data_IF_116402846796
#
_entry.id   IF_116402846796
#
_cell.length_a   1.000
_cell.length_b   1.000
_cell.length_c   1.000
_cell.angle_alpha   90.00
_cell.angle_beta   90.00
_cell.angle_gamma   90.00
#
_symmetry.space_group_name_H-M   'P 1'
#
loop_
_entity.id
_entity.type
_entity.pdbx_description
1 polymer ?
#
# COMPACT_ATOMS: atom_id res chain seq x y z
N UNK A 1 -29.58 -11.88 -20.42
CA UNK A 1 -28.48 -11.71 -20.46
C UNK A 1 -27.32 -12.61 -19.33
N UNK A 2 -26.51 -13.35 -20.16
CA UNK A 2 -26.11 -14.34 -19.33
C UNK A 2 -24.89 -14.26 -18.66
N UNK A 3 -23.97 -14.68 -17.43
CA UNK A 3 -23.00 -14.39 -17.49
C UNK A 3 -21.48 -14.68 -18.00
N UNK A 4 -21.13 -14.26 -19.11
CA UNK A 4 -20.05 -15.25 -19.68
C UNK A 4 -18.56 -14.57 -18.90
N UNK A 5 -17.52 -15.66 -19.16
CA UNK A 5 -16.50 -16.23 -18.63
C UNK A 5 -15.23 -15.48 -19.52
N UNK A 6 -14.41 -14.00 -18.33
CA UNK A 6 -13.71 -13.24 -18.85
C UNK A 6 -12.29 -14.11 -18.73
N UNK A 7 -12.12 -14.12 -17.42
CA UNK A 7 -10.88 -14.97 -16.91
C UNK A 7 -11.23 -15.91 -15.64
N UNK A 8 -10.29 -16.40 -15.02
CA UNK A 8 -10.52 -16.77 -14.12
C UNK A 8 -10.59 -16.11 -12.85
N UNK A 9 -11.79 -16.62 -12.10
CA UNK A 9 -12.39 -15.36 -11.00
C UNK A 9 -12.59 -14.42 -11.63
N UNK A 10 -13.43 -14.41 -12.79
CA UNK A 10 -13.89 -13.14 -13.34
C UNK A 10 -14.84 -13.37 -14.55
N UNK A 11 -15.95 -12.88 -14.01
CA UNK A 11 -17.28 -13.25 -14.95
C UNK A 11 -17.75 -11.93 -15.11
N UNK A 12 -18.07 -11.60 -16.72
CA UNK A 12 -19.04 -9.93 -17.02
C UNK A 12 -20.23 -10.37 -17.63
N UNK A 13 -20.95 -9.44 -17.75
CA UNK A 13 -22.38 -9.24 -18.54
C UNK A 13 -22.13 -7.76 -19.68
N UNK A 14 -22.82 -8.40 -20.42
CA UNK A 14 -22.49 -7.25 -21.67
C UNK A 14 -23.86 -6.35 -21.69
N UNK A 15 -24.15 -5.12 -21.63
CA UNK A 15 -24.96 -4.25 -22.40
C UNK A 15 -24.72 -3.61 -22.69
N UNK A 16 -24.85 -3.40 -24.30
CA UNK A 16 -24.67 -2.68 -25.42
C UNK A 16 -26.22 -1.43 -25.41
N UNK A 17 -25.65 -0.21 -25.04
CA UNK A 17 -26.90 0.57 -25.32
C UNK A 17 -26.54 2.24 -26.41
N UNK A 18 -27.00 3.08 -26.69
CA UNK A 18 -26.78 3.64 -27.33
C UNK A 18 -25.63 3.82 -28.20
N UNK A 19 -24.95 3.16 -28.76
CA UNK A 19 -23.53 3.40 -29.50
C UNK A 19 -22.47 3.12 -28.12
N UNK A 20 -22.51 2.80 -27.06
CA UNK A 20 -21.53 2.45 -25.92
C UNK A 20 -21.92 0.87 -25.25
N UNK A 21 -20.74 0.28 -24.62
CA UNK A 21 -21.18 -0.98 -23.75
C UNK A 21 -20.50 -0.63 -22.41
N UNK A 22 -21.78 -1.18 -21.79
CA UNK A 22 -21.38 -1.53 -20.13
C UNK A 22 -21.11 -3.09 -20.16
N UNK A 23 -20.02 -2.57 -19.13
CA UNK A 23 -19.86 -4.04 -18.94
C UNK A 23 -19.74 -4.52 -17.28
N UNK A 24 -20.94 -4.69 -16.88
CA UNK A 24 -20.80 -5.31 -15.45
C UNK A 24 -20.09 -6.44 -14.85
N UNK A 25 -18.76 -6.29 -14.35
CA UNK A 25 -17.92 -7.28 -14.16
C UNK A 25 -17.90 -7.72 -12.37
N UNK A 26 -17.34 -9.04 -12.62
CA UNK A 26 -17.94 -9.78 -10.87
C UNK A 26 -16.26 -10.55 -10.83
N UNK A 27 -15.74 -9.69 -9.62
CA UNK A 27 -14.47 -10.71 -9.27
C UNK A 27 -14.53 -10.96 -8.05
N UNK A 28 -13.99 -12.39 -8.17
CA UNK A 28 -13.97 -13.24 -6.64
C UNK A 28 -12.97 -12.79 -5.85
N UNK A 29 -11.66 -12.62 -6.20
CA UNK A 29 -10.69 -11.75 -5.40
C UNK A 29 -11.33 -10.57 -4.67
N UNK A 30 -11.98 -9.60 -5.23
CA UNK A 30 -12.14 -8.77 -4.48
C UNK A 30 -13.90 -8.82 -3.88
N UNK A 31 -14.49 -9.57 -3.99
CA UNK A 31 -15.55 -10.14 -3.03
C UNK A 31 -15.06 -10.58 -1.99
N UNK A 32 -13.73 -11.54 -1.79
CA UNK A 32 -13.05 -11.89 -0.35
C UNK A 32 -12.54 -10.37 -0.20
N UNK A 33 -12.08 -9.89 -0.39
CA UNK A 33 -11.40 -8.23 -0.38
C UNK A 33 -12.41 -7.34 0.35
N UNK A 34 -13.53 -7.15 -0.17
CA UNK A 34 -14.65 -6.45 0.37
C UNK A 34 -15.36 -6.88 1.35
N UNK A 35 -15.52 -7.99 1.28
CA UNK A 35 -15.91 -9.12 3.27
C UNK A 35 -15.22 -8.96 3.44
N UNK A 36 -13.75 -9.33 3.98
CA UNK A 36 -12.24 -9.00 5.46
C UNK A 36 -12.52 -7.08 5.65
N UNK A 37 -12.19 -6.61 4.65
CA UNK A 37 -12.16 -5.20 5.07
C UNK A 37 -14.09 -5.02 6.02
N UNK A 38 -14.62 -5.30 5.37
CA UNK A 38 -16.09 -4.65 5.99
C UNK A 38 -16.20 -5.23 7.46
N UNK A 39 -15.26 -6.76 7.31
CA UNK A 39 -15.74 -7.57 8.90
C UNK A 39 -14.37 -6.67 9.62
N UNK A 40 -13.55 -6.29 9.21
CA UNK A 40 -12.61 -6.00 10.13
C UNK A 40 -13.35 -4.33 10.51
N UNK A 41 -13.57 -3.27 9.86
CA UNK A 41 -14.49 -2.26 10.19
C UNK A 41 -15.66 -2.45 11.05
N UNK A 42 -16.40 -3.17 10.86
CA UNK A 42 -17.37 -3.83 11.91
C UNK A 42 -16.91 -4.29 12.98
N UNK A 43 -15.97 -5.33 13.31
CA UNK A 43 -15.42 -5.52 14.47
C UNK A 43 -14.48 -5.01 15.57
N UNK A 44 -14.10 -3.55 14.59
CA UNK A 44 -13.56 -2.39 15.33
C UNK A 44 -14.71 -1.30 15.97
N UNK A 45 -15.68 -1.46 15.00
CA UNK A 45 -17.27 -0.27 15.48
C UNK A 45 -17.71 -1.21 16.70
N UNK A 46 -18.29 -2.09 16.57
CA UNK A 46 -18.79 -3.19 17.78
C UNK A 46 -17.54 -2.86 18.46
N UNK A 47 -16.61 -3.70 18.72
CA UNK A 47 -15.23 -2.82 19.97
C UNK A 47 -15.75 -1.51 20.72
N UNK A 48 -15.97 -0.71 19.76
CA UNK A 48 -15.92 0.83 20.02
C UNK A 48 -17.22 0.65 20.94
N UNK A 49 -18.43 0.70 20.45
CA UNK A 49 -19.96 0.50 20.60
C UNK A 49 -20.12 -0.42 22.42
N UNK A 50 -19.23 -1.21 22.42
CA UNK A 50 -19.48 -2.35 23.17
C UNK A 50 -18.28 -1.57 24.61
N UNK A 51 -17.65 -0.94 24.60
CA UNK A 51 -16.31 -0.10 25.13
C UNK A 51 -17.52 1.56 26.08
N UNK A 52 -18.41 1.96 24.67
CA UNK A 52 -18.92 2.89 25.05
C UNK A 52 -20.43 2.66 25.95
N UNK A 53 -21.26 1.63 25.38
CA UNK A 53 -22.09 0.72 26.28
C UNK A 53 -21.86 0.36 27.98
N UNK A 54 -20.54 0.05 27.81
CA UNK A 54 -20.09 -0.41 29.15
C UNK A 54 -19.70 0.26 30.47
N UNK A 55 -19.61 1.52 29.66
CA UNK A 55 -19.34 2.97 30.66
C UNK A 55 -20.57 3.64 30.62
N UNK A 56 -20.86 4.13 32.59
CA UNK A 56 -21.94 5.03 31.60
C UNK A 56 -21.51 6.37 31.68
N UNK A 57 -22.04 7.27 31.12
CA UNK A 57 -22.04 8.58 30.27
C UNK A 57 -22.79 9.50 29.94
N UNK A 58 -22.70 10.66 30.35
CA UNK A 58 -23.73 11.68 30.26
C UNK A 58 -24.67 11.62 29.26
N UNK A 59 -25.54 11.76 28.42
CA UNK A 59 -26.10 11.80 26.99
C UNK A 59 -25.01 12.68 25.83
N UNK A 60 -24.70 13.88 26.14
CA UNK A 60 -24.21 14.63 25.23
C UNK A 60 -22.43 14.23 25.07
N UNK A 61 -21.82 13.89 26.53
CA UNK A 61 -20.28 13.36 25.86
C UNK A 61 -20.79 12.16 25.20
N UNK A 62 -21.67 11.15 25.62
CA UNK A 62 -21.37 9.77 24.66
C UNK A 62 -22.22 10.38 23.07
N UNK A 63 -22.49 11.04 22.48
CA UNK A 63 -23.06 11.03 21.45
C UNK A 63 -21.89 12.16 20.66
N UNK A 64 -21.33 12.95 21.25
CA UNK A 64 -19.75 13.40 20.81
C UNK A 64 -19.04 11.95 20.63
N UNK A 65 -18.29 11.07 21.50
CA UNK A 65 -18.10 9.88 21.32
C UNK A 65 -18.63 8.93 19.89
N UNK A 66 -19.54 8.96 19.71
CA UNK A 66 -20.28 8.50 18.70
C UNK A 66 -20.30 8.92 17.84
N UNK A 67 -20.29 10.81 17.79
CA UNK A 67 -19.64 11.36 16.59
C UNK A 67 -18.23 10.85 15.90
N UNK A 68 -17.07 10.68 17.01
CA UNK A 68 -16.12 9.98 16.79
C UNK A 68 -15.94 8.82 15.96
N UNK A 69 -16.63 7.93 16.90
CA UNK A 69 -17.00 6.58 15.94
C UNK A 69 -17.16 6.58 14.66
N UNK A 70 -18.54 7.30 14.27
CA UNK A 70 -18.49 7.51 13.13
C UNK A 70 -17.68 7.55 11.96
N UNK A 71 -16.91 8.74 12.89
CA UNK A 71 -16.01 9.13 11.29
C UNK A 71 -14.80 8.39 11.31
N UNK A 72 -14.17 7.22 12.80
CA UNK A 72 -13.32 6.74 12.74
C UNK A 72 -13.81 5.37 11.43
N UNK A 73 -15.28 4.62 11.53
CA UNK A 73 -16.04 3.56 10.83
C UNK A 73 -16.89 3.95 9.99
N UNK A 74 -16.78 4.59 8.78
CA UNK A 74 -17.88 5.45 8.07
C UNK A 74 -18.48 4.41 7.55
N UNK A 75 -17.84 3.43 7.30
CA UNK A 75 -18.38 2.21 6.49
C UNK A 75 -19.33 1.43 7.36
N UNK A 76 -18.61 1.44 8.43
CA UNK A 76 -19.50 0.11 9.15
C UNK A 76 -20.43 0.56 9.34
N UNK A 77 -20.80 1.94 10.58
CA UNK A 77 -21.67 2.59 10.75
C UNK A 77 -22.70 2.77 10.03
N UNK A 78 -23.11 3.07 8.36
CA UNK A 78 -23.72 2.65 7.78
C UNK A 78 -24.66 0.91 8.36
N UNK A 79 -24.03 0.50 8.51
CA UNK A 79 -24.65 -0.82 8.77
C UNK A 79 -24.84 -1.66 9.83
N UNK A 80 -25.02 -0.36 10.93
CA UNK A 80 -25.64 -0.48 12.58
C UNK A 80 -26.91 0.55 12.34
N UNK A 81 -27.51 0.00 13.54
CA UNK A 81 -28.82 0.74 13.72
C UNK A 81 -28.38 1.36 15.18
N UNK A 82 -28.42 2.45 15.93
CA UNK A 82 -28.04 3.61 16.62
C UNK A 82 -28.53 4.16 17.58
N UNK A 83 -29.19 3.76 18.56
CA UNK A 83 -29.81 4.32 19.27
C UNK A 83 -29.50 5.11 20.93
N UNK A 84 -30.03 6.32 20.96
CA UNK A 84 -29.39 6.68 22.63
C UNK A 84 -31.15 6.95 22.84
N UNK A 85 -31.25 6.31 23.91
CA UNK A 85 -32.71 7.05 24.93
C UNK A 85 -32.32 8.61 25.84
N UNK A 86 -33.38 8.73 26.00
CA UNK A 86 -32.99 9.97 26.85
C UNK A 86 -32.54 9.87 28.67
N UNK A 87 -32.25 8.81 29.10
CA UNK A 87 -31.45 8.94 29.85
C UNK A 87 -29.81 7.96 29.80
N UNK A 88 -29.76 8.29 28.48
CA UNK A 88 -28.12 7.93 28.19
C UNK A 88 -27.67 6.59 28.03
N UNK A 89 -29.18 5.88 27.87
CA UNK A 89 -28.62 4.20 27.30
C UNK A 89 -28.51 4.00 25.95
N UNK A 90 -27.01 3.75 25.50
CA UNK A 90 -26.74 3.66 24.27
C UNK A 90 -27.65 2.16 24.01
N UNK A 91 -28.46 1.90 22.70
CA UNK A 91 -28.55 0.57 22.44
C UNK A 91 -28.09 0.36 20.59
N UNK A 92 -28.06 -0.46 20.27
CA UNK A 92 -27.21 -0.90 19.08
C UNK A 92 -27.15 -2.36 18.70
N UNK A 93 -27.51 -2.40 16.73
CA UNK A 93 -27.88 -3.76 16.41
C UNK A 93 -27.26 -3.52 14.46
N UNK A 94 -27.10 -4.65 14.67
CA UNK A 94 -26.59 -4.76 12.79
C UNK A 94 -28.31 -4.56 11.66
N UNK A 95 -27.94 -3.91 11.00
CA UNK A 95 -28.89 -3.93 9.98
C UNK A 95 -28.85 -4.62 9.55
N UNK A 96 -29.75 -5.97 9.14
CA UNK A 96 -29.09 -6.92 8.39
C UNK A 96 -29.67 -6.62 6.57
N UNK A 97 -30.67 -5.79 6.46
CA UNK A 97 -31.26 -5.06 5.12
C UNK A 97 -30.29 -4.69 4.45
N UNK A 98 -29.54 -3.39 4.90
CA UNK A 98 -28.32 -2.60 4.49
C UNK A 98 -27.12 -3.56 4.18
N UNK A 99 -27.00 -4.71 5.63
CA UNK A 99 -25.93 -5.25 5.02
C UNK A 99 -26.06 -6.49 4.13
N UNK A 100 -27.40 -6.72 3.83
CA UNK A 100 -27.42 -7.63 2.48
C UNK A 100 -27.42 -6.85 1.25
N UNK A 101 -27.94 -5.75 1.14
CA UNK A 101 -27.90 -5.09 0.19
C UNK A 101 -26.31 -4.54 -0.42
N UNK A 102 -25.31 -4.30 0.68
CA UNK A 102 -23.79 -4.33 0.33
C UNK A 102 -23.71 -5.71 -0.16
N UNK A 103 -24.04 -6.90 0.86
CA UNK A 103 -23.50 -7.83 -0.05
C UNK A 103 -23.61 -8.47 -1.25
N UNK A 104 -24.74 -8.32 -1.83
CA UNK A 104 -25.13 -8.52 -2.98
C UNK A 104 -24.60 -7.52 -4.65
N UNK A 105 -24.07 -6.51 -3.82
CA UNK A 105 -22.99 -5.20 -4.86
C UNK A 105 -21.38 -5.76 -4.72
N UNK A 106 -20.86 -6.62 -4.15
CA UNK A 106 -19.55 -6.87 -3.61
C UNK A 106 -19.11 -7.90 -4.67
N UNK A 107 -17.93 -7.24 -5.06
CA UNK A 107 -16.71 -7.58 -6.20
C UNK A 107 -17.13 -7.29 -7.36
N UNK A 108 -18.34 -6.44 -7.67
CA UNK A 108 -18.61 -5.55 -9.07
C UNK A 108 -18.09 -4.50 -9.32
N UNK A 109 -17.79 -4.49 -10.72
CA UNK A 109 -17.94 -3.31 -11.18
C UNK A 109 -18.65 -2.86 -12.66
N UNK A 110 -18.93 -1.75 -12.81
CA UNK A 110 -19.44 -0.91 -14.02
C UNK A 110 -18.56 -0.62 -14.90
N UNK A 111 -18.45 -0.85 -15.51
CA UNK A 111 -17.34 -0.33 -16.89
C UNK A 111 -18.46 0.39 -17.87
N UNK A 112 -17.60 1.39 -18.44
CA UNK A 112 -18.52 1.57 -19.55
C UNK A 112 -17.57 2.31 -20.49
N UNK A 113 -18.00 1.67 -22.12
CA UNK A 113 -16.88 2.14 -23.27
C UNK A 113 -17.48 1.98 -24.29
N UNK A 114 -16.25 2.73 -25.08
CA UNK A 114 -17.03 3.26 -26.57
C UNK A 114 -17.13 2.19 -27.58
N UNK A 115 -16.09 1.28 -27.29
CA UNK A 115 -15.42 -0.13 -27.50
C UNK A 115 -16.68 -1.26 -27.79
N UNK A 116 -17.70 -1.16 -29.30
CA UNK A 116 -19.23 -2.08 -29.35
C UNK A 116 -18.34 -3.69 -30.06
N UNK A 117 -18.97 -4.34 -29.65
CA UNK A 117 -18.49 -5.41 -30.53
C UNK A 117 -16.89 -6.32 -30.43
N UNK A 118 -15.84 -5.52 -28.88
CA UNK A 118 -15.32 -5.96 -28.49
C UNK A 118 -15.35 -7.43 -27.63
N UNK A 119 -14.34 -8.57 -27.47
CA UNK A 119 -14.85 -9.78 -26.34
C UNK A 119 -14.50 -9.40 -25.20
N UNK A 120 -15.35 -9.99 -24.43
CA UNK A 120 -15.62 -9.33 -22.78
C UNK A 120 -14.14 -9.49 -22.46
N UNK A 121 -13.28 -10.28 -22.79
CA UNK A 121 -12.12 -10.67 -21.94
C UNK A 121 -11.21 -9.53 -22.25
N UNK A 122 -11.04 -8.94 -23.24
CA UNK A 122 -10.06 -8.54 -23.85
C UNK A 122 -10.47 -6.52 -23.28
N UNK A 123 -11.88 -6.22 -22.93
CA UNK A 123 -12.41 -5.11 -22.45
C UNK A 123 -12.01 -5.21 -20.82
N UNK A 124 -12.03 -6.67 -20.02
CA UNK A 124 -11.34 -6.69 -19.02
C UNK A 124 -9.94 -6.51 -19.02
N UNK A 125 -9.36 -6.78 -19.81
CA UNK A 125 -7.79 -6.38 -20.20
C UNK A 125 -7.60 -5.65 -20.66
N UNK A 126 -8.18 -4.62 -20.73
CA UNK A 126 -7.71 -3.17 -21.36
C UNK A 126 -7.99 -2.61 -19.82
N UNK A 127 -9.47 -2.70 -19.25
CA UNK A 127 -9.38 -2.04 -18.03
C UNK A 127 -8.05 -2.57 -16.95
N UNK A 128 -7.42 -3.41 -16.60
CA UNK A 128 -7.23 -4.02 -15.68
C UNK A 128 -5.21 -3.05 -16.01
N UNK A 129 -4.93 -3.10 -17.42
CA UNK A 129 -3.93 -2.02 -17.96
C UNK A 129 -4.23 -1.02 -17.28
N UNK A 130 -5.37 -0.39 -17.45
CA UNK A 130 -6.01 0.91 -16.83
C UNK A 130 -5.17 1.19 -15.41
N UNK A 131 -5.80 0.85 -14.70
CA UNK A 131 -4.98 0.40 -13.18
C UNK A 131 -4.06 0.54 -12.81
N UNK A 132 -3.22 -0.63 -14.02
CA UNK A 132 -2.01 -0.78 -13.63
C UNK A 132 -1.02 0.79 -13.58
N UNK A 133 -1.52 1.38 -15.00
CA UNK A 133 -0.74 2.59 -15.30
C UNK A 133 -1.37 3.70 -14.33
N UNK A 134 -2.09 3.79 -13.79
CA UNK A 134 -2.70 4.44 -12.33
C UNK A 134 -1.83 3.81 -11.43
N UNK A 135 -1.41 2.80 -11.25
CA UNK A 135 -0.62 2.43 -10.53
C UNK A 135 0.75 2.97 -10.09
N UNK A 136 0.96 2.96 -11.55
CA UNK A 136 2.48 3.46 -11.97
C UNK A 136 2.55 4.70 -11.81
N UNK A 137 1.87 5.40 -12.35
CA UNK A 137 1.63 7.31 -11.95
C UNK A 137 2.01 7.38 -10.42
N UNK A 138 1.09 6.65 -9.79
CA UNK A 138 0.90 6.83 -8.19
C UNK A 138 1.93 6.76 -7.60
N UNK A 139 2.86 5.66 -7.96
CA UNK A 139 3.93 5.05 -7.70
C UNK A 139 5.27 6.56 -8.26
N UNK A 140 5.31 6.61 -9.14
CA UNK A 140 6.30 8.22 -9.57
C UNK A 140 5.81 9.38 -9.12
N UNK A 141 4.70 9.49 -8.64
CA UNK A 141 4.57 10.63 -7.96
C UNK A 141 4.37 10.72 -6.57
N UNK A 142 4.51 9.30 -5.90
CA UNK A 142 4.43 9.54 -4.53
C UNK A 142 5.77 8.98 -4.03
N UNK A 143 6.18 7.59 -4.21
CA UNK A 143 6.92 6.96 -3.39
C UNK A 143 8.45 7.07 -4.08
N UNK A 144 8.37 8.03 -5.79
CA UNK A 144 9.18 8.09 -6.13
C UNK A 144 9.73 9.30 -6.20
N UNK A 145 9.07 10.25 -5.82
CA UNK A 145 9.34 11.58 -5.96
C UNK A 145 9.43 12.35 -7.07
N UNK A 146 9.01 12.10 -7.90
CA UNK A 146 9.37 12.64 -9.34
C UNK A 146 8.61 14.16 -9.30
N UNK A 147 7.69 14.29 -8.45
CA UNK A 147 6.91 15.50 -8.16
C UNK A 147 7.30 16.05 -6.65
N UNK A 148 7.78 17.25 -6.34
CA UNK A 148 7.77 18.27 -6.95
C UNK A 148 9.28 18.58 -7.30
N UNK A 149 9.89 18.96 -8.87
CA UNK A 149 11.19 18.76 -8.88
C UNK A 149 11.22 20.76 -8.69
N UNK A 150 12.35 20.78 -7.80
CA UNK A 150 13.14 22.14 -7.14
C UNK A 150 14.00 22.56 -8.15
N UNK A 151 14.61 21.89 -8.78
CA UNK A 151 15.51 21.78 -10.12
C UNK A 151 15.34 23.04 -11.13
N UNK A 152 16.13 23.99 -11.35
CA UNK A 152 15.67 24.97 -12.40
C UNK A 152 16.62 24.91 -14.07
N UNK A 153 17.66 24.53 -13.49
CA UNK A 153 18.97 24.29 -14.80
C UNK A 153 17.91 22.98 -15.22
N UNK A 154 18.22 22.98 -16.52
CA UNK A 154 16.98 22.00 -17.90
C UNK A 154 18.24 20.39 -17.73
N UNK A 155 19.90 20.77 -17.43
CA UNK A 155 20.45 19.24 -17.06
C UNK A 155 20.15 18.51 -15.83
N UNK A 156 19.85 19.00 -14.85
CA UNK A 156 19.50 18.66 -13.20
C UNK A 156 17.89 17.91 -13.57
N UNK A 157 17.19 18.89 -13.94
CA UNK A 157 15.86 18.41 -14.69
C UNK A 157 15.67 17.11 -15.14
N UNK A 158 16.71 16.80 -16.50
CA UNK A 158 16.28 15.78 -17.05
C UNK A 158 17.31 14.73 -16.09
N UNK A 159 18.73 14.70 -15.56
CA UNK A 159 18.87 13.92 -14.44
C UNK A 159 17.86 13.54 -13.29
N UNK A 160 17.50 14.30 -12.84
CA UNK A 160 15.99 14.05 -11.95
C UNK A 160 15.21 13.61 -12.44
N UNK A 161 14.67 13.47 -13.76
CA UNK A 161 13.87 12.61 -14.31
C UNK A 161 14.24 10.99 -14.67
N UNK A 162 15.27 11.28 -15.14
CA UNK A 162 15.71 10.05 -15.34
C UNK A 162 16.09 8.95 -14.02
N UNK A 163 16.95 9.94 -13.41
CA UNK A 163 16.93 9.18 -11.64
C UNK A 163 15.71 8.29 -11.02
N UNK A 164 14.55 9.15 -11.53
CA UNK A 164 13.28 8.81 -11.43
C UNK A 164 12.82 7.53 -11.97
N UNK A 165 13.02 7.82 -13.36
CA UNK A 165 12.24 6.55 -14.25
C UNK A 165 13.61 5.10 -13.74
N UNK A 166 14.66 5.18 -13.51
CA UNK A 166 15.63 4.58 -13.24
C UNK A 166 14.85 3.42 -12.13
N UNK A 167 15.23 4.73 -11.25
CA UNK A 167 13.97 3.97 -9.69
C UNK A 167 12.76 2.96 -10.22
N UNK A 168 12.18 3.69 -10.89
CA UNK A 168 10.82 2.94 -11.23
C UNK A 168 10.69 1.68 -12.02
N UNK A 169 11.69 1.71 -12.94
CA UNK A 169 12.55 0.72 -13.68
C UNK A 169 12.50 -0.96 -12.30
N UNK A 170 13.74 -0.13 -11.37
CA UNK A 170 13.76 -1.11 -10.14
C UNK A 170 12.77 -1.52 -9.49
N UNK A 171 11.99 -0.54 -9.14
CA UNK A 171 10.44 -0.85 -8.45
C UNK A 171 9.95 -1.79 -9.37
N UNK A 172 9.17 -1.43 -10.56
CA UNK A 172 9.03 -2.79 -10.78
C UNK A 172 9.22 -3.94 -11.16
N UNK A 173 10.72 -4.33 -11.09
CA UNK A 173 11.30 -5.41 -11.45
C UNK A 173 11.56 -6.16 -10.38
N UNK A 174 11.76 -5.30 -9.17
CA UNK A 174 11.58 -5.81 -7.80
C UNK A 174 10.26 -6.44 -7.59
N UNK A 175 8.90 -5.52 -7.82
CA UNK A 175 7.42 -6.33 -7.48
C UNK A 175 7.28 -7.68 -8.30
N UNK A 176 8.13 -7.30 -9.32
CA UNK A 176 7.90 -9.03 -10.19
C UNK A 176 8.57 -10.40 -9.18
N UNK A 177 9.69 -9.92 -9.07
CA UNK A 177 10.08 -10.58 -8.30
C UNK A 177 9.62 -11.09 -7.13
N UNK A 178 9.32 -10.66 -5.78
CA UNK A 178 8.32 -10.79 -5.06
C UNK A 178 7.29 -11.02 -5.40
N UNK A 179 6.31 -11.01 -6.22
CA UNK A 179 5.00 -12.18 -6.51
C UNK A 179 5.87 -13.30 -6.69
N UNK A 180 6.60 -13.34 -7.16
CA UNK A 180 7.02 -15.00 -6.98
C UNK A 180 7.73 -15.98 -6.00
N UNK A 181 8.53 -15.01 -5.47
CA UNK A 181 9.50 -15.69 -4.39
C UNK A 181 9.09 -14.93 -3.26
N UNK A 182 8.44 -14.04 -2.64
CA UNK A 182 7.62 -13.60 -2.14
C UNK A 182 6.83 -13.03 -1.58
N UNK A 183 5.35 -14.02 -1.90
CA UNK A 183 3.41 -13.17 -1.77
C UNK A 183 3.17 -12.51 -0.53
N UNK A 184 3.27 -11.52 -1.48
CA UNK A 184 2.39 -10.82 0.13
C UNK A 184 3.20 -9.37 0.78
N UNK A 185 4.65 -9.29 0.18
CA UNK A 185 5.03 -8.54 0.38
C UNK A 185 5.13 -7.33 -1.10
N UNK A 186 5.44 -5.97 -0.49
CA UNK A 186 5.41 -5.02 -1.20
C UNK A 186 7.03 -4.44 -1.48
N UNK A 187 7.42 -3.68 -2.50
CA UNK A 187 8.05 -2.88 -2.43
C UNK A 187 8.71 -2.32 -1.41
N UNK A 188 8.00 -1.68 -1.26
CA UNK A 188 8.13 -0.76 0.44
C UNK A 188 8.23 -1.20 1.61
N UNK A 189 7.32 -2.45 1.72
CA UNK A 189 8.06 -3.15 3.11
C UNK A 189 8.83 -3.94 3.10
N UNK A 190 9.51 -4.28 1.97
CA UNK A 190 10.81 -4.77 1.74
C UNK A 190 11.60 -3.54 1.93
N UNK A 191 11.98 -2.38 1.21
CA UNK A 191 12.65 -1.17 1.81
C UNK A 191 12.83 -1.07 3.36
N UNK A 192 11.68 -0.74 4.12
CA UNK A 192 11.57 -0.91 4.94
C UNK A 192 12.54 -1.57 5.62
N UNK A 193 12.18 -2.99 5.89
CA UNK A 193 12.87 -4.01 6.58
C UNK A 193 14.42 -4.10 6.42
N UNK A 194 14.77 -3.12 4.74
CA UNK A 194 16.03 -3.69 4.84
C UNK A 194 16.69 -2.39 4.75
N UNK A 195 16.19 -1.48 5.35
CA UNK A 195 16.80 0.22 5.62
C UNK A 195 17.47 -0.28 7.25
N UNK A 196 17.75 -0.93 7.85
CA UNK A 196 18.32 -1.15 9.16
C UNK A 196 19.73 -1.67 8.40
N UNK A 197 20.25 -1.99 7.28
CA UNK A 197 21.18 -2.56 7.06
C UNK A 197 21.95 -1.25 6.31
N UNK A 198 22.65 -0.74 6.96
CA UNK A 198 23.42 0.27 6.97
C UNK A 198 25.24 0.27 6.86
N UNK A 199 25.52 1.18 5.83
CA UNK A 199 27.04 1.30 5.51
C UNK A 199 27.55 2.18 7.06
N UNK A 200 28.89 1.71 7.42
CA UNK A 200 29.45 2.26 8.78
C UNK A 200 30.91 2.77 8.71
N UNK A 201 31.06 3.54 8.40
CA UNK A 201 32.78 3.87 8.55
C UNK A 201 33.21 4.01 10.21
N UNK A 202 33.50 2.90 10.51
CA UNK A 202 34.09 3.17 11.37
C UNK A 202 35.96 3.86 11.24
N UNK A 203 36.62 4.03 12.35
CA UNK A 203 37.59 4.86 12.04
C UNK A 203 38.27 4.73 13.72
N UNK A 204 40.00 4.11 13.32
CA UNK A 204 40.48 4.28 14.59
C UNK A 204 41.70 5.08 14.27
N UNK A 205 41.93 5.79 15.16
CA UNK A 205 43.62 6.15 15.05
C UNK A 205 44.42 5.28 15.58
N UNK A 206 45.47 5.50 15.03
CA UNK A 206 47.12 4.80 15.05
C UNK A 206 47.91 5.62 16.29
N UNK A 207 48.72 5.07 16.73
CA UNK A 207 49.82 5.69 17.81
C UNK A 207 50.44 6.45 16.67
N UNK A 208 51.37 6.06 15.25
CA UNK A 208 52.01 7.02 14.41
C UNK A 208 51.06 7.80 13.36
N UNK A 209 49.90 8.20 13.88
CA UNK A 209 48.99 9.19 13.70
C UNK A 209 48.37 9.26 12.63
N UNK A 210 47.77 7.88 12.19
CA UNK A 210 47.26 7.88 10.91
C UNK A 210 46.09 7.07 11.35
N UNK A 211 44.71 6.87 10.02
CA UNK A 211 43.36 6.18 10.81
C UNK A 211 43.39 5.35 10.04
N UNK A 212 42.82 4.38 10.87
CA UNK A 212 42.84 3.05 10.31
C UNK A 212 41.20 3.20 10.17
N UNK A 213 40.46 3.08 8.73
CA UNK A 213 39.22 3.11 8.25
C UNK A 213 38.75 1.50 7.68
N UNK A 214 37.50 1.39 8.75
CA UNK A 214 37.03 0.23 8.51
C UNK A 214 35.65 0.03 7.66
N UNK A 215 35.12 0.13 6.61
CA UNK A 215 34.03 0.45 5.77
C UNK A 215 33.41 -0.96 6.18
N UNK A 216 32.20 -0.64 6.95
CA UNK A 216 31.56 -2.15 7.57
C UNK A 216 30.11 -1.79 7.14
N UNK A 217 29.34 -3.22 6.75
CA UNK A 217 27.97 -2.60 6.95
C UNK A 217 27.29 -3.45 8.27
N UNK A 218 26.03 -3.45 9.04
CA UNK A 218 25.28 -3.77 10.09
C UNK A 218 25.25 -5.67 9.40
N UNK A 219 25.00 -6.33 10.59
CA UNK A 219 24.86 -7.36 10.45
C UNK A 219 23.70 -7.66 10.33
N UNK A 220 23.07 -8.35 8.90
CA UNK A 220 21.31 -8.83 9.38
C UNK A 220 21.14 -9.40 10.44
N UNK A 221 19.72 -8.40 10.49
CA UNK A 221 18.47 -10.13 11.60
C UNK A 221 18.14 -11.09 10.98
N UNK A 222 17.81 -11.69 11.56
CA UNK A 222 16.87 -12.97 11.03
C UNK A 222 16.06 -12.32 10.32
N UNK A 223 14.82 -11.58 10.10
CA UNK A 223 13.98 -11.60 9.18
C UNK A 223 14.85 -10.96 8.00
N UNK A 224 16.24 -9.90 8.00
CA UNK A 224 16.53 -9.84 7.05
C UNK A 224 17.34 -10.26 6.16
N UNK A 225 18.36 -11.41 6.55
CA UNK A 225 18.58 -12.59 5.91
C UNK A 225 17.62 -13.69 5.60
N UNK A 226 16.53 -14.02 6.09
CA UNK A 226 16.01 -15.01 5.32
C UNK A 226 15.17 -13.75 3.90
N UNK A 227 14.95 -12.33 4.34
CA UNK A 227 14.11 -11.61 3.00
C UNK A 227 14.74 -11.62 1.81
N UNK A 228 16.73 -11.68 2.02
CA UNK A 228 17.95 -11.90 1.44
C UNK A 228 17.81 -12.87 0.61
N UNK A 229 18.01 -13.91 1.58
CA UNK A 229 17.62 -15.27 0.71
C UNK A 229 16.60 -15.43 -0.04
N UNK A 230 15.68 -15.18 0.26
CA UNK A 230 14.23 -15.56 -0.55
C UNK A 230 14.26 -14.90 -2.05
N UNK A 231 14.83 -13.51 -2.17
CA UNK A 231 15.40 -12.47 -2.81
C UNK A 231 16.46 -13.22 -3.88
N UNK A 232 17.14 -14.26 -3.11
CA UNK A 232 18.14 -14.45 -3.89
C UNK A 232 19.81 -13.55 -4.29
N UNK A 233 19.48 -12.82 -2.80
CA UNK A 233 20.18 -11.55 -3.00
C UNK A 233 21.91 -11.67 -1.76
N UNK A 234 22.42 -11.20 -2.02
CA UNK A 234 24.15 -11.16 -1.04
C UNK A 234 24.11 -10.02 -0.79
N UNK A 235 24.76 -9.78 0.20
CA UNK A 235 25.54 -8.57 0.62
C UNK A 235 26.76 -8.57 0.01
N UNK A 236 27.10 -7.70 -0.06
CA UNK A 236 29.03 -7.29 -0.70
C UNK A 236 30.17 -7.79 0.66
N UNK A 237 31.08 -8.18 0.53
CA UNK A 237 32.04 -8.90 1.12
C UNK A 237 32.25 -7.26 2.17
N UNK A 238 32.70 -7.72 3.04
CA UNK A 238 32.96 -6.90 3.73
C UNK A 238 34.26 -6.30 3.70
N UNK A 239 34.82 -4.61 3.25
CA UNK A 239 36.30 -4.48 2.49
C UNK A 239 37.39 -4.74 3.50
N UNK A 240 38.23 -4.54 2.92
CA UNK A 240 39.71 -4.96 4.00
C UNK A 240 39.68 -3.08 4.88
N UNK A 241 40.64 -3.51 5.51
CA UNK A 241 40.48 -1.98 6.19
C UNK A 241 41.92 -0.84 5.52
N UNK A 242 41.15 0.07 4.99
CA UNK A 242 42.11 1.36 4.62
C UNK A 242 42.97 1.68 5.71
N UNK A 243 44.37 1.97 5.35
CA UNK A 243 45.23 3.52 5.77
C UNK A 243 44.75 4.50 5.33
N UNK A 244 44.65 5.53 5.97
CA UNK A 244 44.67 6.84 5.48
C UNK A 244 46.07 7.66 5.84
N UNK A 245 46.46 8.31 5.08
CA UNK A 245 47.28 9.28 5.23
C UNK A 245 47.35 10.35 5.92
N UNK A 246 48.41 10.79 6.99
CA UNK A 246 48.24 11.58 7.79
C UNK A 246 47.42 12.74 7.29
N UNK A 247 46.58 12.86 8.09
CA UNK A 247 45.90 14.32 7.87
C UNK A 247 46.65 15.20 8.31
N UNK A 248 47.67 16.29 7.69
CA UNK A 248 48.20 17.44 8.28
C UNK A 248 47.12 18.50 8.91
N UNK A 249 47.14 18.54 10.32
CA UNK A 249 45.88 19.52 10.54
C UNK A 249 46.73 20.94 9.96
N UNK A 250 45.33 21.58 9.55
CA UNK A 250 45.69 23.10 9.67
C UNK A 250 46.00 23.46 10.63
N UNK A 251 46.33 24.31 11.32
CA UNK A 251 46.10 25.34 12.36
C UNK A 251 45.23 26.22 12.57
N UNK A 252 44.29 25.61 12.76
CA UNK A 252 42.74 26.76 13.48
C UNK A 252 43.57 27.84 13.72
N UNK A 253 43.13 29.01 12.46
CA UNK A 253 43.64 30.48 13.16
C UNK A 253 41.89 31.16 13.41
#
# INVERSE_FOLDING_TARGET
>A
MDWQHAREGVDVKLLPRSGELYVLARSRARVCKERAMRRRQLKKLWARLGELQSRSHPRDALLIKLGQAKEQSPSAWRLVDIQVDADGTLRYSLNRKKLKAVTLREGRYLLRSNLTGEDPARIWSLYMRLVEIEECFRNLKGDLAVRPIYHQDEKRIEAHIMICFLAFCLHVTLRHKLRQKAPGLTPRSVFEQLAGIQMLDVKFPTSDGRTLLFERHTTPDKPQKLLLARLGLELPAQSPPRITSRQTLEPLN
#
